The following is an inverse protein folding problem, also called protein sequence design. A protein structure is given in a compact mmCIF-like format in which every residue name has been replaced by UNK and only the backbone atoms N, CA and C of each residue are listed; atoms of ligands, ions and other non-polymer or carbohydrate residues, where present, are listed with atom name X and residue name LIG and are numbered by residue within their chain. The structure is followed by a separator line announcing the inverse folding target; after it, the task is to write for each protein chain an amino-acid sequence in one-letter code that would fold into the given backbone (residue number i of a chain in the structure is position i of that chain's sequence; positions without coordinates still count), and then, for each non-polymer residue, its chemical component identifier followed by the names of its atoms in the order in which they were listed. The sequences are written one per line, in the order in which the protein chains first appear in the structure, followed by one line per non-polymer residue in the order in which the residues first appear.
data_IF_076876482012
#
_entry.id   IF_076876482012
#
_cell.length_a   1.000
_cell.length_b   1.000
_cell.length_c   1.000
_cell.angle_alpha   90.00
_cell.angle_beta   90.00
_cell.angle_gamma   90.00
#
_symmetry.space_group_name_H-M   'P 1'
#
loop_
_entity.id
_entity.type
_entity.pdbx_description
1 polymer ?
#
# COMPACT_ATOMS: atom_id res chain seq x y z
N UNK A 1 4.90 -18.28 -11.18
CA UNK A 1 6.29 -18.59 -11.30
C UNK A 1 6.42 -17.32 -10.05
N UNK A 2 6.98 -17.19 -9.47
CA UNK A 2 7.84 -15.97 -8.30
C UNK A 2 8.30 -14.76 -8.84
N UNK A 3 7.54 -13.63 -8.25
CA UNK A 3 8.04 -12.17 -8.67
C UNK A 3 9.36 -12.05 -7.80
N UNK A 4 8.92 -12.41 -6.17
CA UNK A 4 10.09 -11.79 -5.33
C UNK A 4 9.93 -13.27 -4.63
N UNK A 5 11.14 -13.62 -4.21
CA UNK A 5 11.72 -14.60 -2.90
C UNK A 5 12.69 -13.90 -2.36
N UNK A 6 12.39 -13.51 -1.03
CA UNK A 6 13.02 -13.01 0.03
C UNK A 6 13.58 -14.54 1.18
N UNK A 7 14.56 -14.40 1.44
CA UNK A 7 15.22 -15.79 2.33
C UNK A 7 15.70 -14.91 3.50
N UNK A 8 15.43 -15.35 5.11
CA UNK A 8 16.34 -15.22 6.11
C UNK A 8 16.29 -13.48 6.13
N UNK A 9 15.74 -12.41 5.35
CA UNK A 9 15.61 -11.11 5.38
C UNK A 9 15.90 -10.55 7.10
N UNK A 10 17.38 -9.94 7.26
CA UNK A 10 17.54 -9.21 8.80
C UNK A 10 18.10 -7.67 8.39
N UNK A 11 17.33 -6.83 9.50
CA UNK A 11 17.64 -5.51 9.05
C UNK A 11 18.70 -5.33 10.49
N UNK A 12 19.15 -4.39 10.96
CA UNK A 12 19.51 -3.66 12.09
C UNK A 12 19.49 -2.17 11.82
N UNK A 13 19.13 -1.33 12.21
CA UNK A 13 18.99 -0.05 12.49
C UNK A 13 19.33 0.81 13.37
N UNK A 14 20.58 1.51 13.78
CA UNK A 14 21.15 2.02 14.77
C UNK A 14 21.43 1.05 16.11
N UNK A 15 21.81 0.04 15.69
CA UNK A 15 21.83 -1.16 16.62
C UNK A 15 20.72 -1.67 16.99
N UNK A 16 19.04 -1.60 16.91
CA UNK A 16 18.82 -2.06 16.89
C UNK A 16 18.29 -3.10 15.85
N UNK A 17 17.92 -4.66 16.35
CA UNK A 17 17.32 -5.80 14.93
C UNK A 17 15.96 -4.94 14.66
N UNK A 18 15.48 -4.40 13.74
CA UNK A 18 13.77 -4.36 12.90
C UNK A 18 13.41 -4.97 11.97
N UNK A 19 14.76 -6.12 11.57
CA UNK A 19 13.68 -7.40 11.05
C UNK A 19 14.21 -8.95 11.02
N UNK A 20 14.01 -9.63 11.71
CA UNK A 20 14.51 -10.63 12.09
C UNK A 20 14.24 -11.95 11.34
N UNK A 21 14.94 -12.52 10.30
CA UNK A 21 15.06 -13.39 9.70
C UNK A 21 13.40 -13.60 9.21
N UNK A 22 12.70 -12.77 8.36
CA UNK A 22 11.85 -12.68 7.44
C UNK A 22 11.73 -13.06 6.20
N UNK A 23 10.94 -14.42 5.92
CA UNK A 23 11.09 -15.00 4.63
C UNK A 23 9.46 -14.19 3.83
N UNK A 24 9.29 -14.57 2.85
CA UNK A 24 8.41 -14.12 1.96
C UNK A 24 8.31 -14.95 0.31
N UNK A 25 7.32 -14.90 0.11
CA UNK A 25 7.26 -14.96 -1.41
C UNK A 25 6.24 -14.44 -2.08
N UNK A 26 6.30 -13.69 -3.02
CA UNK A 26 5.09 -13.40 -4.00
C UNK A 26 5.56 -13.84 -5.59
N UNK A 27 3.93 -14.22 -5.28
CA UNK A 27 3.73 -14.76 -7.21
C UNK A 27 3.93 -13.22 -8.26
N UNK A 28 3.83 -13.75 -9.20
CA UNK A 28 3.55 -13.01 -10.25
C UNK A 28 2.48 -12.83 -10.81
N UNK A 29 2.09 -11.41 -11.07
CA UNK A 29 0.63 -10.93 -11.21
C UNK A 29 -0.36 -10.65 -9.58
N UNK A 30 0.64 -11.28 -8.29
CA UNK A 30 -0.27 -11.18 -6.91
C UNK A 30 -0.40 -9.78 -6.43
N UNK A 31 -1.45 -9.62 -5.76
CA UNK A 31 -1.26 -8.25 -4.80
C UNK A 31 -1.00 -8.87 -3.09
N UNK A 32 0.22 -8.79 -2.65
CA UNK A 32 0.75 -8.87 -1.42
C UNK A 32 0.13 -7.50 -0.46
N UNK A 33 -0.62 -7.62 -0.03
CA UNK A 33 -0.85 -6.08 1.14
C UNK A 33 0.09 -7.21 2.83
N UNK A 34 1.01 -5.90 2.67
CA UNK A 34 1.71 -6.37 4.17
C UNK A 34 0.79 -5.44 5.58
N UNK A 35 0.72 -6.26 6.23
CA UNK A 35 0.13 -5.27 7.62
C UNK A 35 1.08 -5.85 8.72
N UNK A 36 0.57 -5.24 9.92
CA UNK A 36 0.77 -5.13 10.82
C UNK A 36 1.10 -4.03 12.04
N UNK A 37 1.04 -3.91 13.32
CA UNK A 37 1.16 -2.75 14.02
C UNK A 37 2.19 -1.65 13.68
N UNK A 38 1.60 -0.67 14.23
CA UNK A 38 3.01 0.45 14.03
C UNK A 38 4.32 0.15 14.68
N UNK A 39 5.51 0.45 14.10
CA UNK A 39 7.13 -0.23 14.93
C UNK A 39 7.11 -1.84 14.01
N UNK A 40 5.91 -2.68 13.59
CA UNK A 40 6.43 -3.96 13.57
C UNK A 40 7.74 -4.02 12.21
N UNK A 41 7.91 -3.57 11.55
CA UNK A 41 9.36 -3.42 10.47
C UNK A 41 8.54 -2.87 8.73
N UNK A 42 7.40 -2.95 8.62
CA UNK A 42 7.13 -2.80 7.17
C UNK A 42 7.54 -2.23 6.21
N UNK A 43 7.83 -0.49 6.57
CA UNK A 43 8.67 -0.06 5.66
C UNK A 43 9.95 -0.44 5.73
N UNK A 44 10.52 -1.36 6.81
CA UNK A 44 11.83 -1.51 6.62
C UNK A 44 11.48 -3.01 5.45
N UNK A 45 10.80 -3.57 6.07
CA UNK A 45 10.74 -4.74 4.94
C UNK A 45 10.65 -4.17 3.49
N UNK A 46 9.94 -3.48 3.03
CA UNK A 46 9.69 -3.24 1.81
C UNK A 46 10.92 -2.29 0.77
N UNK A 47 11.89 -1.59 1.80
CA UNK A 47 13.08 -1.14 1.74
C UNK A 47 14.10 -2.30 1.84
N UNK A 48 14.10 -3.11 2.00
CA UNK A 48 14.61 -4.61 2.34
C UNK A 48 14.88 -5.01 0.62
N UNK A 49 13.01 -5.03 0.13
CA UNK A 49 12.56 -6.32 -0.63
C UNK A 49 12.90 -5.12 -2.18
N UNK A 50 13.07 -3.38 -2.12
CA UNK A 50 13.41 -2.71 -3.12
C UNK A 50 14.88 -2.59 -3.41
N UNK A 51 15.69 -3.12 -1.95
CA UNK A 51 16.91 -2.80 -1.84
C UNK A 51 17.73 -1.30 -1.66
N UNK A 52 16.82 -0.24 -1.33
CA UNK A 52 16.89 0.65 -0.70
C UNK A 52 18.22 0.71 0.74
N UNK A 53 17.96 -0.38 1.47
CA UNK A 53 17.91 -0.65 2.76
C UNK A 53 18.74 -2.21 2.65
N UNK A 54 20.48 -2.10 3.76
CA UNK A 54 21.27 -2.85 3.72
C UNK A 54 20.59 -3.80 4.61
N UNK A 55 20.66 -5.29 4.06
CA UNK A 55 19.97 -6.26 5.14
C UNK A 55 20.75 -7.63 4.69
N UNK A 56 20.85 -9.03 5.85
CA UNK A 56 21.04 -9.78 5.90
C UNK A 56 20.09 -10.49 5.14
N UNK A 57 20.77 -12.41 4.62
CA UNK A 57 19.76 -12.66 3.72
C UNK A 57 19.47 -12.16 2.19
N UNK A 58 18.83 -13.02 1.77
CA UNK A 58 18.76 -13.05 -0.19
C UNK A 58 17.20 -12.31 -0.60
N UNK A 59 17.33 -11.89 -1.71
CA UNK A 59 16.11 -11.51 -2.46
C UNK A 59 16.62 -11.50 -3.90
N UNK A 60 15.52 -12.53 -4.30
CA UNK A 60 15.38 -12.62 -5.85
C UNK A 60 14.54 -12.10 -6.39
N UNK A 61 14.51 -11.67 -7.82
CA UNK A 61 13.46 -11.04 -8.43
C UNK A 61 13.21 -11.77 -10.02
N UNK A 62 12.37 -12.40 -9.97
CA UNK A 62 11.68 -13.23 -11.61
C UNK A 62 12.75 -14.48 -11.47
N UNK A 63 13.32 -14.99 -10.04
CA UNK A 63 14.62 -16.44 -10.36
C UNK A 63 15.84 -15.68 -10.44
N UNK A 64 15.74 -14.86 -10.75
CA UNK A 64 17.36 -13.94 -10.26
C UNK A 64 17.46 -13.26 -9.17
N UNK A 65 18.82 -13.72 -8.33
CA UNK A 65 19.42 -12.60 -7.08
C UNK A 65 19.81 -11.82 -7.61
N UNK A 66 19.13 -10.64 -6.38
CA UNK A 66 19.21 -9.43 -6.28
C UNK A 66 20.70 -8.98 -6.18
N UNK A 67 20.81 -7.87 -6.75
CA UNK A 67 22.96 -7.42 -6.29
C UNK A 67 22.83 -7.24 -4.72
N UNK A 68 21.91 -7.02 -4.40
CA UNK A 68 22.41 -5.90 -2.47
C UNK A 68 22.39 -7.07 -1.33
N UNK A 69 21.98 -8.33 -1.49
CA UNK A 69 22.27 -9.16 -0.16
C UNK A 69 23.66 -9.41 0.20
N UNK A 70 23.74 -8.46 0.84
CA UNK A 70 25.50 -8.03 1.21
C UNK A 70 25.23 -9.31 1.84
N UNK A 71 26.09 -10.82 1.66
CA UNK A 71 26.56 -12.28 2.28
C UNK A 71 27.45 -11.35 3.54
N UNK A 72 27.71 -11.68 4.67
CA UNK A 72 28.18 -11.50 5.88
C UNK A 72 29.64 -11.88 5.49
N UNK A 73 30.06 -12.28 3.98
CA UNK A 73 31.31 -13.38 4.23
C UNK A 73 31.74 -12.45 2.77
N UNK A 74 31.30 -11.64 2.16
CA UNK A 74 32.08 -10.77 1.14
C UNK A 74 31.92 -11.36 -0.68
N UNK A 75 30.58 -12.86 -0.51
CA UNK A 75 30.55 -13.22 -1.58
C UNK A 75 30.18 -12.57 -2.87
N UNK A 76 29.86 -13.20 -4.12
CA UNK A 76 30.10 -11.94 -5.27
C UNK A 76 28.79 -11.52 -5.26
N UNK A 77 28.46 -10.40 -5.69
CA UNK A 77 27.62 -9.59 -6.07
C UNK A 77 26.58 -10.43 -7.19
N UNK A 78 25.16 -10.10 -6.60
CA UNK A 78 24.37 -10.69 -7.74
C UNK A 78 24.54 -10.17 -9.12
N UNK A 79 24.01 -10.76 -10.27
CA UNK A 79 23.92 -10.22 -11.60
C UNK A 79 22.63 -8.98 -11.51
N UNK A 80 23.01 -8.11 -11.66
CA UNK A 80 22.19 -6.65 -12.14
C UNK A 80 22.50 -5.71 -10.96
N UNK A 81 23.19 -4.37 -11.84
CA UNK A 81 23.35 -3.14 -11.35
C UNK A 81 21.95 -2.39 -11.07
N UNK A 82 22.05 -1.14 -10.00
CA UNK A 82 20.89 -0.39 -9.67
C UNK A 82 19.76 -0.03 -11.56
N UNK A 83 20.45 -0.53 -12.06
CA UNK A 83 19.10 0.51 -13.10
C UNK A 83 18.85 -1.23 -13.63
N UNK A 84 19.28 -2.23 -13.89
CA UNK A 84 18.39 -3.99 -13.78
C UNK A 84 17.37 -3.81 -13.00
N UNK A 85 17.68 -3.23 -11.62
CA UNK A 85 16.77 -3.41 -10.07
C UNK A 85 15.95 -2.51 -10.82
N UNK A 86 16.28 -1.15 -11.29
CA UNK A 86 14.79 -0.33 -11.54
C UNK A 86 14.01 -0.56 -12.83
N UNK A 87 14.29 -1.23 -13.12
CA UNK A 87 13.23 -2.15 -14.65
C UNK A 87 12.88 -3.09 -13.99
N UNK A 88 12.92 -3.81 -12.69
CA UNK A 88 12.26 -4.95 -12.16
C UNK A 88 11.30 -4.97 -11.19
N UNK A 89 11.52 -3.68 -10.72
CA UNK A 89 10.79 -3.04 -9.69
C UNK A 89 10.53 -1.46 -9.57
N UNK A 90 9.30 -0.98 -9.37
CA UNK A 90 9.17 0.85 -9.41
C UNK A 90 9.20 1.02 -8.21
N UNK A 91 9.20 1.81 -7.19
CA UNK A 91 9.19 1.49 -5.64
C UNK A 91 8.75 3.29 -5.39
N UNK A 92 7.49 3.21 -4.66
CA UNK A 92 6.19 4.31 -4.20
C UNK A 92 6.84 4.36 -2.78
N UNK A 93 7.71 4.91 -1.94
CA UNK A 93 8.24 5.31 -0.82
C UNK A 93 6.96 6.02 -0.11
N UNK A 94 6.75 5.78 1.80
CA UNK A 94 6.17 6.58 2.36
C UNK A 94 6.40 7.90 2.42
N UNK A 95 7.76 8.55 2.33
CA UNK A 95 8.17 9.88 2.13
C UNK A 95 9.10 10.18 0.84
N UNK A 96 8.58 10.54 -0.20
CA UNK A 96 9.14 10.87 -1.61
C UNK A 96 10.12 12.09 -1.51
N UNK A 97 11.51 11.94 -1.83
CA UNK A 97 12.05 13.00 -2.12
C UNK A 97 11.80 13.58 -3.66
N UNK A 98 11.07 14.82 -3.34
CA UNK A 98 11.02 15.79 -4.39
C UNK A 98 11.92 16.67 -4.81
N UNK A 99 12.39 16.43 -5.86
CA UNK A 99 13.64 18.19 -5.65
C UNK A 99 13.07 19.27 -6.01
N UNK A 100 13.10 20.41 -5.75
CA UNK A 100 12.55 21.82 -5.47
C UNK A 100 13.01 22.17 -7.28
N UNK A 101 11.40 22.94 -7.31
CA UNK A 101 11.08 23.62 -8.78
C UNK A 101 11.14 22.87 -9.47
N UNK A 102 10.87 21.53 -9.73
CA UNK A 102 10.31 20.56 -10.30
C UNK A 102 8.62 20.48 -10.94
N UNK A 103 8.47 20.18 -12.10
CA UNK A 103 7.35 20.11 -12.42
C UNK A 103 6.55 18.33 -12.41
N UNK A 104 5.52 18.35 -12.30
CA UNK A 104 4.76 17.30 -12.47
C UNK A 104 5.56 16.20 -13.40
N UNK A 105 5.42 16.67 -14.93
CA UNK A 105 6.09 16.08 -15.72
C UNK A 105 7.09 15.32 -15.53
N UNK A 106 8.11 16.14 -14.98
CA UNK A 106 9.64 16.09 -15.35
C UNK A 106 9.65 15.18 -13.89
N UNK A 107 8.99 15.24 -12.93
CA UNK A 107 9.58 14.10 -11.60
C UNK A 107 8.92 12.44 -12.45
N UNK A 108 7.93 12.96 -13.09
CA UNK A 108 7.76 11.72 -13.58
C UNK A 108 8.39 10.79 -14.44
N UNK A 109 9.01 11.70 -15.63
CA UNK A 109 9.67 11.33 -16.56
C UNK A 109 10.94 10.86 -15.79
N UNK A 110 11.81 11.16 -14.12
CA UNK A 110 12.42 10.06 -13.93
C UNK A 110 12.18 9.11 -13.80
N UNK A 111 11.15 8.61 -13.42
CA UNK A 111 10.82 7.30 -13.66
C UNK A 111 11.22 6.43 -15.27
N UNK A 112 11.20 7.30 -16.09
CA UNK A 112 11.64 6.16 -17.17
C UNK A 112 13.48 6.41 -17.33
N UNK A 113 14.35 7.16 -16.13
CA UNK A 113 16.05 6.93 -16.22
C UNK A 113 16.21 5.56 -16.54
N UNK A 114 15.59 4.40 -16.23
CA UNK A 114 16.79 3.24 -16.30
C UNK A 114 16.97 2.56 -17.35
N UNK A 115 15.58 3.28 -18.14
CA UNK A 115 15.73 3.17 -19.72
C UNK A 115 16.29 3.65 -20.83
N UNK A 116 17.05 4.69 -19.95
CA UNK A 116 17.60 5.56 -20.97
C UNK A 116 19.08 5.17 -21.22
N UNK A 117 19.56 4.37 -20.78
CA UNK A 117 21.19 3.76 -21.58
C UNK A 117 21.66 5.06 -20.61
N UNK A 118 22.87 5.52 -21.89
CA UNK A 118 24.00 6.32 -21.28
C UNK A 118 23.36 8.03 -21.89
N UNK A 119 22.15 7.81 -22.41
CA UNK A 119 21.46 9.05 -23.13
C UNK A 119 21.50 10.16 -22.12
N UNK A 120 22.00 11.40 -22.35
CA UNK A 120 21.60 12.48 -21.32
C UNK A 120 20.44 13.46 -21.48
N UNK A 121 19.24 12.07 -22.00
CA UNK A 121 18.29 13.15 -22.36
C UNK A 121 17.30 11.90 -22.60
N UNK A 122 15.61 12.04 -22.08
CA UNK A 122 14.92 11.59 -22.48
C UNK A 122 14.40 11.58 -23.85
N UNK A 123 13.86 10.05 -24.08
CA UNK A 123 13.03 10.41 -25.90
C UNK A 123 11.81 10.34 -25.82
N UNK A 124 11.63 10.54 -27.04
CA UNK A 124 10.01 11.42 -27.64
C UNK A 124 8.95 9.91 -26.93
N UNK A 125 9.70 9.14 -27.03
CA UNK A 125 8.60 7.87 -26.32
C UNK A 125 8.66 8.01 -24.97
N UNK A 126 9.46 8.00 -24.11
CA UNK A 126 9.76 8.46 -23.05
C UNK A 126 8.59 9.31 -22.24
N UNK A 127 9.00 10.62 -22.97
CA UNK A 127 7.98 11.88 -22.87
C UNK A 127 6.49 11.45 -23.39
N UNK A 128 5.69 10.50 -24.67
CA UNK A 128 4.34 10.18 -24.51
C UNK A 128 4.25 9.28 -23.70
N UNK A 129 5.20 8.24 -22.89
CA UNK A 129 4.37 7.43 -22.03
C UNK A 129 4.65 8.36 -20.66
N UNK A 130 5.59 9.15 -20.87
CA UNK A 130 5.04 9.63 -19.05
C UNK A 130 3.67 11.10 -19.45
N UNK A 131 3.50 11.28 -20.34
CA UNK A 131 1.89 11.97 -20.48
C UNK A 131 1.31 11.03 -20.66
N UNK A 132 0.83 9.99 -20.84
CA UNK A 132 -0.08 8.59 -21.28
C UNK A 132 -0.83 8.44 -19.34
N UNK A 133 0.37 8.27 -18.88
CA UNK A 133 0.40 7.84 -17.71
C UNK A 133 -0.13 9.31 -16.43
N UNK A 134 0.40 10.40 -16.89
CA UNK A 134 -0.46 11.70 -16.32
C UNK A 134 -1.90 11.89 -16.90
N UNK A 135 -2.27 11.42 -18.13
CA UNK A 135 -3.30 11.63 -18.41
C UNK A 135 -4.71 10.91 -17.77
N UNK A 136 -4.33 9.04 -17.13
CA UNK A 136 -4.68 7.75 -17.18
C UNK A 136 -4.67 8.41 -15.24
N UNK A 137 -4.34 9.20 -15.06
CA UNK A 137 -4.42 9.34 -13.31
C UNK A 137 -5.13 11.11 -13.35
N UNK A 138 -5.59 11.60 -14.19
CA UNK A 138 -6.40 13.00 -14.39
C UNK A 138 -5.20 13.95 -13.75
N UNK A 139 -4.08 14.09 -14.10
CA UNK A 139 -2.84 14.96 -13.56
C UNK A 139 -2.21 15.65 -15.12
N UNK A 140 -2.98 15.50 -16.50
CA UNK A 140 -2.59 16.34 -17.26
C UNK A 140 -2.33 17.97 -17.33
N UNK A 141 -3.26 18.35 -16.58
CA UNK A 141 -3.75 20.00 -16.22
C UNK A 141 -2.86 20.19 -15.12
N UNK A 142 -1.65 19.40 -14.70
CA UNK A 142 -0.94 19.18 -13.56
C UNK A 142 0.59 19.34 -14.30
N UNK A 143 0.97 19.08 -15.41
CA UNK A 143 1.72 18.83 -15.85
C UNK A 143 2.92 19.75 -16.04
N UNK A 144 2.79 20.75 -16.04
CA UNK A 144 3.69 22.20 -16.00
C UNK A 144 3.82 22.61 -14.50
N UNK A 145 2.73 22.42 -14.12
CA UNK A 145 3.19 22.98 -12.23
C UNK A 145 4.31 22.38 -11.47
N UNK A 146 4.69 22.87 -11.04
CA UNK A 146 5.43 22.55 -9.90
C UNK A 146 4.74 21.79 -8.88
N UNK A 147 5.91 21.00 -8.68
CA UNK A 147 5.11 19.43 -7.65
C UNK A 147 5.06 20.04 -5.82
N UNK A 148 5.47 20.89 -5.82
CA UNK A 148 5.50 22.07 -4.34
C UNK A 148 4.51 22.76 -4.26
N UNK A 149 3.37 23.18 -5.42
CA UNK A 149 2.02 23.71 -5.47
C UNK A 149 1.11 22.89 -5.51
N UNK A 150 1.16 21.36 -5.43
CA UNK A 150 0.13 20.59 -6.04
C UNK A 150 -1.00 20.01 -4.39
N UNK A 151 -1.83 19.58 -4.07
CA UNK A 151 -1.97 19.42 -2.83
C UNK A 151 -1.39 18.14 -2.76
N UNK A 152 -1.68 17.79 -1.24
CA UNK A 152 -1.12 16.40 -0.91
C UNK A 152 -1.37 15.26 -1.80
N UNK A 153 -3.10 14.92 -2.14
CA UNK A 153 -3.31 14.15 -3.15
C UNK A 153 -2.62 14.07 -4.45
N UNK A 154 -2.81 14.91 -4.77
CA UNK A 154 -1.95 15.45 -6.07
C UNK A 154 -1.24 15.26 -6.46
N UNK A 155 -0.21 15.21 -5.51
CA UNK A 155 1.40 15.05 -5.43
C UNK A 155 1.26 13.66 -5.31
N UNK A 156 0.58 12.66 -4.20
CA UNK A 156 0.84 11.31 -4.49
C UNK A 156 0.60 10.70 -5.79
N UNK A 157 -0.32 10.92 -6.54
CA UNK A 157 -1.02 10.36 -7.64
C UNK A 157 0.29 11.05 -8.58
N UNK A 158 0.81 12.14 -8.96
CA UNK A 158 2.18 11.99 -9.49
C UNK A 158 3.20 11.37 -9.29
N UNK A 159 3.66 11.09 -7.76
CA UNK A 159 4.72 9.92 -7.21
C UNK A 159 4.26 8.52 -7.77
N UNK A 160 2.82 8.14 -7.42
CA UNK A 160 2.27 6.80 -8.23
C UNK A 160 2.89 6.74 -9.89
N UNK A 161 2.33 8.02 -10.56
CA UNK A 161 2.82 7.97 -11.97
C UNK A 161 3.68 8.26 -12.29
N UNK A 162 4.88 8.38 -11.67
CA UNK A 162 6.40 8.50 -11.67
C UNK A 162 7.09 7.01 -11.51
N UNK A 163 6.22 5.83 -10.51
CA UNK A 163 6.30 4.63 -10.42
C UNK A 163 5.78 3.82 -11.39
N UNK A 164 4.80 4.02 -11.60
CA UNK A 164 3.91 3.44 -12.70
C UNK A 164 5.09 3.63 -14.33
N UNK A 165 5.20 4.59 -14.73
CA UNK A 165 5.99 4.85 -16.13
C UNK A 165 7.02 4.19 -15.78
N UNK A 166 7.85 4.06 -14.98
CA UNK A 166 8.64 2.76 -15.21
C UNK A 166 8.40 1.65 -15.87
N UNK A 167 7.12 1.08 -16.25
CA UNK A 167 6.53 0.11 -16.41
C UNK A 167 7.79 -1.39 -15.78
N UNK A 168 7.63 -1.41 -14.87
CA UNK A 168 8.24 -2.19 -14.33
C UNK A 168 7.34 -3.08 -13.66
N UNK A 169 7.58 -4.81 -13.80
CA UNK A 169 6.90 -6.04 -13.63
C UNK A 169 6.21 -5.75 -12.31
N UNK A 170 7.11 -5.35 -11.59
CA UNK A 170 7.05 -5.27 -9.88
C UNK A 170 6.63 -3.87 -8.71
N UNK A 171 5.73 -3.91 -8.25
CA UNK A 171 5.60 -2.63 -7.47
C UNK A 171 5.40 -2.49 -6.24
N UNK A 172 6.34 -2.07 -5.64
CA UNK A 172 6.18 -1.86 -4.17
C UNK A 172 6.02 -0.70 -3.52
N UNK A 173 4.71 -0.71 -2.50
CA UNK A 173 3.97 1.03 -2.68
C UNK A 173 4.27 0.69 -0.67
N UNK A 174 5.09 1.85 -0.44
CA UNK A 174 4.92 1.97 1.21
C UNK A 174 3.80 3.27 1.46
N UNK A 175 2.60 2.50 2.48
CA UNK A 175 1.83 3.60 2.62
C UNK A 175 1.15 4.77 1.59
N UNK A 176 0.76 4.09 -0.23
CA UNK A 176 0.57 5.19 -1.11
C UNK A 176 -0.61 5.88 -0.74
N UNK A 177 -1.81 5.62 -0.04
CA UNK A 177 -2.67 6.19 0.43
C UNK A 177 -3.27 7.09 1.92
N UNK A 178 -2.16 7.03 2.73
CA UNK A 178 -1.95 7.80 3.76
C UNK A 178 -2.40 9.26 3.99
N UNK A 179 -1.92 9.69 2.55
CA UNK A 179 -2.40 11.52 2.80
C UNK A 179 -3.71 11.83 1.74
N UNK A 180 -4.56 10.28 1.37
CA UNK A 180 -5.90 11.01 0.50
C UNK A 180 -6.91 10.91 1.78
N UNK A 181 -8.05 11.72 1.14
CA UNK A 181 -9.26 11.03 1.31
C UNK A 181 -9.86 9.97 0.91
N UNK A 182 -10.91 9.54 1.66
CA UNK A 182 -11.56 8.02 1.16
C UNK A 182 -11.79 7.47 -0.37
N UNK A 183 -12.43 8.89 -1.08
CA UNK A 183 -12.78 8.71 -2.56
C UNK A 183 -11.17 8.60 -3.27
N UNK A 184 -10.45 9.01 -3.33
CA UNK A 184 -8.94 9.38 -3.69
C UNK A 184 -8.08 7.81 -3.46
N UNK A 185 -8.39 7.65 -1.90
CA UNK A 185 -8.02 6.46 -1.91
C UNK A 185 -8.30 4.74 -2.46
N UNK A 186 -9.59 4.92 -2.77
CA UNK A 186 -10.00 4.13 -3.67
C UNK A 186 -9.99 4.04 -5.09
N UNK A 187 -10.20 5.36 -5.45
CA UNK A 187 -9.38 5.15 -7.01
C UNK A 187 -8.33 4.87 -7.62
N UNK A 188 -7.11 5.12 -6.92
CA UNK A 188 -6.05 4.89 -6.89
C UNK A 188 -5.68 2.82 -6.89
N UNK A 189 -6.48 2.34 -5.80
CA UNK A 189 -6.35 1.29 -5.34
C UNK A 189 -7.45 0.01 -6.71
N UNK A 190 -8.40 1.13 -6.95
CA UNK A 190 -8.86 0.41 -8.15
C UNK A 190 -7.97 0.51 -9.39
N UNK A 191 -7.56 1.50 -9.52
CA UNK A 191 -5.92 1.39 -10.76
C UNK A 191 -5.48 0.31 -10.47
N UNK A 192 -5.00 0.53 -9.44
CA UNK A 192 -4.02 -0.96 -9.34
C UNK A 192 -4.32 -2.02 -9.58
N UNK A 193 -5.89 -2.06 -8.89
CA UNK A 193 -6.33 -3.72 -9.68
C UNK A 193 -6.81 -3.92 -10.75
N UNK A 194 -6.96 -2.75 -11.44
CA UNK A 194 -7.20 -2.98 -12.69
C UNK A 194 -5.72 -3.12 -13.62
N UNK A 195 -4.84 -2.60 -13.12
CA UNK A 195 -3.42 -2.73 -13.77
C UNK A 195 -2.65 -3.73 -13.88
N UNK A 196 -3.00 -4.84 -12.26
CA UNK A 196 -2.78 -6.23 -12.11
C UNK A 196 -3.39 -6.80 -13.21
N UNK A 197 -4.78 -7.01 -12.75
CA UNK A 197 -5.70 -8.00 -13.91
C UNK A 197 -4.67 -7.87 -15.88
N UNK A 198 -4.81 -6.25 -16.17
CA UNK A 198 -4.83 -6.23 -17.68
C UNK A 198 -3.57 -6.82 -18.07
N UNK A 199 -2.21 -6.35 -16.86
CA UNK A 199 -0.99 -6.47 -17.55
C UNK A 199 -0.16 -7.47 -16.65
N UNK A 200 -0.82 -8.23 -15.43
CA UNK A 200 -0.41 -9.20 -14.95
C UNK A 200 0.65 -8.56 -13.67
N UNK A 201 0.62 -7.24 -13.68
CA UNK A 201 1.60 -6.65 -12.27
C UNK A 201 1.37 -6.85 -11.38
N UNK A 202 2.61 -6.99 -10.54
CA UNK A 202 2.40 -7.46 -9.21
C UNK A 202 2.81 -6.66 -7.95
N UNK A 203 1.86 -6.45 -7.35
CA UNK A 203 2.11 -5.53 -6.27
C UNK A 203 2.35 -5.92 -4.84
N UNK A 204 3.33 -5.34 -3.85
CA UNK A 204 3.66 -5.23 -2.82
C UNK A 204 2.62 -4.16 -1.93
N UNK A 205 1.78 -3.94 -1.18
CA UNK A 205 1.98 -2.90 -0.68
C UNK A 205 1.81 -2.37 1.02
N UNK A 206 2.18 -1.90 1.59
CA UNK A 206 1.63 -1.68 3.14
C UNK A 206 0.72 -0.97 3.34
N UNK A 207 -0.71 -1.66 4.11
CA UNK A 207 -1.91 -1.10 4.26
C UNK A 207 -2.08 -1.07 5.65
N UNK A 208 -2.53 0.12 6.39
CA UNK A 208 -2.85 0.44 8.21
C UNK A 208 -4.53 0.03 8.02
N UNK A 209 -5.57 0.19 7.04
CA UNK A 209 -6.92 -0.55 6.96
C UNK A 209 -6.93 -1.58 6.63
N UNK A 210 -7.50 -2.69 7.80
CA UNK A 210 -7.34 -3.85 7.30
C UNK A 210 -9.04 -4.60 6.27
N UNK A 211 -10.03 -3.70 6.65
CA UNK A 211 -11.04 -3.54 5.43
C UNK A 211 -10.36 -3.90 4.21
N UNK A 212 -9.80 -2.55 3.41
CA UNK A 212 -9.22 -2.24 2.62
C UNK A 212 -8.50 -3.46 2.07
N UNK A 213 -7.21 -3.89 2.91
CA UNK A 213 -6.68 -5.02 2.59
C UNK A 213 -7.00 -6.45 2.46
N UNK A 214 -8.34 -6.53 3.26
CA UNK A 214 -9.35 -7.77 3.09
C UNK A 214 -9.74 -7.26 1.56
N UNK A 215 -10.27 -6.35 1.02
CA UNK A 215 -10.96 -6.28 -0.50
C UNK A 215 -9.97 -6.38 -1.49
N UNK A 216 -8.69 -5.71 -1.52
CA UNK A 216 -8.20 -5.91 -2.82
C UNK A 216 -6.64 -6.64 -2.69
N UNK A 217 -6.22 -6.88 -1.24
CA UNK A 217 -5.09 -8.13 -1.39
C UNK A 217 -5.40 -9.04 -1.70
N UNK A 218 -4.90 -10.10 -2.67
CA UNK A 218 -4.88 -11.76 -3.38
C UNK A 218 -4.82 -12.40 -1.57
N UNK A 219 -3.37 -12.20 -1.21
CA UNK A 219 -2.78 -12.53 -0.49
C UNK A 219 -2.28 -11.33 1.19
N UNK A 220 -2.36 -11.44 2.23
CA UNK A 220 -2.02 -10.77 3.50
C UNK A 220 -1.03 -11.31 3.74
N UNK A 221 -0.18 -10.58 4.54
CA UNK A 221 1.11 -10.90 5.15
C UNK A 221 1.26 -9.82 6.29
N UNK A 222 1.32 -10.58 7.79
CA UNK A 222 1.26 -9.58 8.89
C UNK A 222 2.58 -10.04 9.43
N UNK A 223 3.47 -8.34 9.64
CA UNK A 223 4.73 -8.40 10.11
C UNK A 223 4.40 -7.70 11.50
N UNK A 224 4.78 -8.87 12.88
CA UNK A 224 4.88 -7.98 14.22
C UNK A 224 6.48 -8.41 14.97
N UNK A 225 6.83 -7.48 15.11
CA UNK A 225 8.14 -7.53 16.27
C UNK A 225 9.53 -7.82 15.00
N UNK A 226 9.06 -7.37 13.93
CA UNK A 226 10.53 -7.65 12.57
C UNK A 226 10.39 -8.88 12.15
N UNK A 227 9.05 -10.05 12.44
CA UNK A 227 9.10 -11.34 12.34
C UNK A 227 7.63 -11.94 11.46
N UNK A 228 7.32 -11.95 10.47
CA UNK A 228 6.31 -12.64 9.75
C UNK A 228 5.58 -13.51 10.30
N UNK A 229 4.13 -13.37 10.63
CA UNK A 229 3.55 -13.86 11.93
C UNK A 229 2.13 -14.53 11.75
N UNK A 230 1.78 -14.49 10.01
CA UNK A 230 0.93 -14.51 9.55
C UNK A 230 0.67 -14.82 8.03
N UNK A 231 0.62 -15.51 7.24
CA UNK A 231 0.15 -15.20 5.65
C UNK A 231 -0.70 -16.29 5.44
N UNK A 232 -0.98 -15.55 4.66
CA UNK A 232 -2.69 -16.37 3.64
C UNK A 232 -3.66 -15.66 2.84
N UNK A 233 -4.67 -16.25 2.64
CA UNK A 233 -5.72 -15.41 2.44
C UNK A 233 -6.40 -14.89 2.85
N UNK A 234 -7.03 -13.68 2.43
CA UNK A 234 -7.56 -12.32 3.57
C UNK A 234 -8.47 -13.16 4.57
N UNK A 235 -9.63 -14.00 4.61
CA UNK A 235 -10.45 -14.54 4.82
C UNK A 235 -9.52 -15.67 6.44
N UNK A 236 -7.95 -16.26 5.79
CA UNK A 236 -7.95 -17.09 6.96
C UNK A 236 -6.78 -15.88 7.70
N UNK A 237 -6.46 -14.50 7.47
CA UNK A 237 -5.50 -13.83 8.41
C UNK A 237 -6.28 -12.99 8.43
N UNK A 238 -7.60 -12.35 8.54
CA UNK A 238 -8.22 -11.84 8.83
C UNK A 238 -9.15 -12.29 9.66
N UNK A 239 -9.43 -12.94 10.79
CA UNK A 239 -10.22 -13.22 12.13
C UNK A 239 -10.04 -12.73 13.01
N UNK A 240 -11.16 -12.85 13.92
CA UNK A 240 -11.82 -11.64 14.88
C UNK A 240 -10.42 -11.90 16.54
N UNK A 241 -9.94 -13.41 16.03
CA UNK A 241 -8.77 -13.78 17.03
C UNK A 241 -7.79 -13.32 16.73
N UNK A 242 -7.36 -13.19 15.34
CA UNK A 242 -6.27 -12.69 14.94
C UNK A 242 -5.87 -11.38 14.87
N UNK A 243 -7.01 -10.09 14.87
CA UNK A 243 -7.07 -9.11 15.04
C UNK A 243 -6.65 -8.70 16.47
N UNK A 244 -7.67 -9.30 17.50
CA UNK A 244 -7.83 -9.31 18.81
C UNK A 244 -6.34 -9.39 19.06
N UNK A 245 -5.92 -10.26 18.85
CA UNK A 245 -4.11 -10.49 19.28
C UNK A 245 -2.99 -9.75 18.73
N UNK A 246 -3.00 -9.21 17.44
CA UNK A 246 -2.35 -8.32 16.48
C UNK A 246 -2.28 -6.95 16.77
N UNK A 247 -3.40 -6.49 16.84
CA UNK A 247 -4.01 -4.74 17.12
C UNK A 247 -4.87 -4.92 18.07
N UNK A 248 -5.31 -5.54 19.12
CA UNK A 248 -5.27 -5.53 20.63
C UNK A 248 -7.37 -5.13 20.61
N UNK A 249 -7.59 -5.35 19.46
CA UNK A 249 -9.19 -4.60 19.32
C UNK A 249 -10.01 -5.77 19.01
N UNK A 250 -11.05 -5.24 19.06
CA UNK A 250 -12.41 -5.98 19.20
C UNK A 250 -12.85 -6.36 17.25
N UNK A 251 -13.05 -7.53 16.80
CA UNK A 251 -13.73 -7.00 15.39
C UNK A 251 -14.58 -8.24 15.06
N UNK A 252 -15.43 -7.92 14.01
CA UNK A 252 -16.12 -9.15 13.21
C UNK A 252 -15.62 -8.93 11.52
N UNK A 253 -15.67 -10.06 10.96
CA UNK A 253 -15.19 -10.37 10.07
C UNK A 253 -16.02 -10.81 9.19
N UNK A 254 -16.73 -10.04 7.95
CA UNK A 254 -17.77 -10.81 7.05
C UNK A 254 -16.74 -11.56 5.47
N UNK A 255 -17.13 -12.59 5.06
CA UNK A 255 -16.29 -13.08 3.50
C UNK A 255 -17.51 -12.99 2.80
N UNK A 256 -17.30 -12.20 1.47
CA UNK A 256 -18.44 -12.45 0.42
C UNK A 256 -18.05 -13.50 -0.33
N UNK A 257 -18.88 -13.61 -1.62
CA UNK A 257 -19.40 -14.53 -2.65
C UNK A 257 -17.38 -14.69 -2.88
N UNK A 258 -16.65 -13.39 -3.12
CA UNK A 258 -15.38 -13.83 -3.78
C UNK A 258 -14.27 -13.67 -3.43
N UNK A 259 -14.66 -14.37 -1.72
CA UNK A 259 -13.50 -13.99 -0.71
C UNK A 259 -12.96 -12.84 -0.07
N UNK A 260 -13.30 -11.96 -0.63
CA UNK A 260 -13.21 -10.73 -0.02
C UNK A 260 -13.80 -10.28 1.30
N UNK A 261 -12.87 -10.10 2.23
CA UNK A 261 -13.05 -9.70 3.88
C UNK A 261 -13.52 -8.67 4.13
N UNK A 262 -14.65 -8.00 4.41
CA UNK A 262 -14.84 -6.83 5.20
C UNK A 262 -14.88 -6.87 6.77
N UNK A 263 -14.21 -6.29 8.05
CA UNK A 263 -13.67 -6.21 9.06
C UNK A 263 -14.24 -4.39 9.78
N UNK A 264 -15.40 -4.64 10.44
CA UNK A 264 -15.69 -4.06 11.18
C UNK A 264 -14.70 -3.90 12.88
N UNK A 265 -14.27 -2.61 13.34
CA UNK A 265 -14.23 -2.56 14.44
C UNK A 265 -15.02 -2.08 15.38
N UNK A 266 -14.80 -2.85 16.62
CA UNK A 266 -15.61 -2.56 17.73
C UNK A 266 -14.90 -1.90 18.59
N UNK A 267 -15.36 -0.94 19.40
CA UNK A 267 -15.09 -0.52 20.71
C UNK A 267 -15.17 -1.55 21.79
N UNK A 268 -13.96 -1.54 22.85
CA UNK A 268 -14.03 -2.63 23.84
C UNK A 268 -15.09 -1.91 24.81
N UNK A 269 -15.96 -3.04 24.84
CA UNK A 269 -16.79 -2.79 26.32
C UNK A 269 -15.93 -3.07 27.47
N UNK A 270 -15.54 -1.59 28.24
CA UNK A 270 -14.77 -1.71 29.64
C UNK A 270 -15.83 -2.89 30.43
N UNK A 271 -16.00 -3.67 30.93
CA UNK A 271 -16.98 -4.67 31.26
C UNK A 271 -16.79 -3.34 32.86
N UNK A 272 -18.21 -2.70 33.17
CA UNK A 272 -18.34 -2.06 34.51
C UNK A 272 -19.19 -0.98 34.68
N UNK A 273 -19.05 -0.33 33.25
CA UNK A 273 -19.62 1.10 32.44
C UNK A 273 -20.66 0.75 32.30
N UNK A 274 -22.07 0.82 32.83
CA UNK A 274 -23.17 1.19 32.49
C UNK A 274 -23.33 2.27 31.75
N UNK A 275 -23.47 2.31 30.38
CA UNK A 275 -24.32 3.49 29.50
C UNK A 275 -25.22 4.66 30.14
N UNK A 276 -24.58 5.57 30.79
CA UNK A 276 -25.27 6.55 31.54
C UNK A 276 -26.75 6.66 30.40
N UNK A 277 -27.78 6.30 31.11
CA UNK A 277 -29.11 6.37 30.69
C UNK A 277 -29.53 8.09 29.22
N UNK A 278 -29.47 7.91 28.17
CA UNK A 278 -30.14 8.83 27.21
C UNK A 278 -30.53 9.58 27.82
N UNK A 279 -31.15 10.59 28.96
CA UNK A 279 -32.16 11.35 29.13
C UNK A 279 -33.42 12.15 28.33
N UNK A 280 -32.72 12.13 26.64
CA UNK A 280 -33.39 12.28 25.87
C UNK A 280 -34.36 11.67 24.81
N UNK A 281 -35.08 10.79 25.44
CA UNK A 281 -36.01 9.98 25.06
C UNK A 281 -37.06 10.10 25.96
N UNK A 282 -37.74 11.21 25.44
CA UNK A 282 -39.28 11.48 26.22
C UNK A 282 -40.21 10.84 25.08
N UNK A 283 -41.61 9.91 25.46
CA UNK A 283 -42.17 9.48 24.24
C UNK A 283 -43.11 10.31 23.71
N UNK A 284 -43.31 11.22 22.64
CA UNK A 284 -43.97 11.69 21.99
C UNK A 284 -45.35 11.40 22.22
N UNK A 285 -46.22 12.11 23.50
CA UNK A 285 -47.69 11.47 23.59
C UNK A 285 -48.50 12.11 22.41
N UNK A 286 -49.08 11.23 22.14
CA UNK A 286 -49.99 11.01 21.07
C UNK A 286 -51.20 11.80 22.12
N UNK A 287 -51.50 12.89 21.91
CA UNK A 287 -52.75 13.30 22.20
C UNK A 287 -53.89 13.77 20.70
N UNK A 288 -54.62 12.33 21.10
CA UNK A 288 -55.79 12.39 20.61
C UNK A 288 -56.76 12.87 21.17
N UNK A 289 -57.87 13.38 20.60
CA UNK A 289 -59.07 13.96 21.68
C UNK A 289 -59.54 15.70 21.24
N UNK A 290 -59.85 16.06 20.60
CA UNK A 290 -61.29 16.56 21.23
C UNK A 290 -61.99 17.33 19.48
N UNK A 291 -62.95 16.43 18.76
CA UNK A 291 -63.92 17.12 17.41
C UNK A 291 -65.58 17.23 18.11
N UNK A 292 -65.42 18.38 18.21
CA UNK A 292 -66.84 19.00 18.57
C UNK A 292 -66.90 19.49 17.43
N UNK A 293 -68.43 19.39 17.07
CA UNK A 293 -69.32 19.64 15.69
C UNK A 293 -69.38 21.11 16.25
N UNK A 294 -69.57 22.18 15.71
CA UNK A 294 -70.22 23.59 15.71
C UNK A 294 -71.32 23.94 14.50
N UNK A 295 -72.86 22.96 15.20
CA UNK A 295 -73.92 23.27 14.03
C UNK A 295 -73.97 24.80 13.84
N UNK A 296 -74.32 25.38 12.76
CA UNK A 296 -75.35 26.69 12.88
C UNK A 296 -75.52 27.94 11.99
N UNK A 297 -76.09 27.83 10.71
CA UNK A 297 -76.26 28.97 10.17
C UNK A 297 -75.71 29.63 9.15
#
# INVERSE_FOLDING_TARGET
MSAIVAHGITVTLDGTRVLDGVDLTVAEGEWLALLGPNGAGKTTLVRALSGTVKHGGTVTFGGAPSSDGARADGGPRGAGGPRERARRVAVVPQTPVIPPGITAFEYVLLGRTAHQGMRLSASLDDRRRSLAVLQRLDLERFAQRDLATLSGGERQRVVLARALVADAPLLVLDEPTAALDLGHQFEILELLAELQQERGLTVVTTLHDLGIAGQFGDRLAVLSEGRLVAHGAPAEVLTPEAIGRWWGVDATCTVDDEGRVDVTVRRRRVAGVEPAANPAATPATTSADDATPVSGR
#
